data_IF_249460924203
#
_entry.id   IF_249460924203
#
_cell.length_a   1.000
_cell.length_b   1.000
_cell.length_c   1.000
_cell.angle_alpha   90.00
_cell.angle_beta   90.00
_cell.angle_gamma   90.00
#
_symmetry.space_group_name_H-M   'P 1'
#
loop_
_entity.id
_entity.type
_entity.pdbx_description
1 polymer ?
#
# COMPACT_ATOMS: atom_id res chain seq x y z
N UNK A 1 18.38 -3.61 11.28
CA UNK A 1 17.28 -3.13 10.63
C UNK A 1 17.25 -1.57 9.82
N UNK A 2 17.46 -1.78 8.85
CA UNK A 2 17.81 -0.57 7.79
C UNK A 2 16.38 -0.02 7.90
N UNK A 3 16.55 1.26 8.01
CA UNK A 3 15.53 2.48 8.43
C UNK A 3 14.82 2.73 7.28
N UNK A 4 13.58 2.34 6.93
CA UNK A 4 13.02 2.69 5.45
C UNK A 4 13.07 4.00 5.44
N UNK A 5 13.71 4.50 4.28
CA UNK A 5 14.09 6.16 3.93
C UNK A 5 12.61 6.31 3.39
N UNK A 6 12.04 7.63 3.35
CA UNK A 6 10.81 7.97 2.63
C UNK A 6 10.34 7.80 1.68
N UNK A 7 11.50 7.85 0.83
CA UNK A 7 11.33 7.34 -0.67
C UNK A 7 11.39 6.08 -1.09
N UNK A 8 10.96 5.37 0.60
CA UNK A 8 10.51 3.36 0.18
C UNK A 8 9.18 3.40 0.90
N UNK A 9 7.95 4.63 1.42
CA UNK A 9 7.13 4.16 2.43
C UNK A 9 6.05 4.85 0.82
N UNK A 10 5.59 3.24 0.02
CA UNK A 10 4.40 3.72 -0.38
C UNK A 10 2.80 3.55 0.14
N UNK A 11 2.54 4.36 -0.40
CA UNK A 11 0.61 4.31 0.05
C UNK A 11 0.08 3.59 -0.99
N UNK A 12 -0.92 3.09 -0.23
CA UNK A 12 -1.66 1.90 -1.15
C UNK A 12 -3.13 2.83 -1.73
N UNK A 13 -3.12 3.34 -3.31
CA UNK A 13 -4.10 4.02 -3.68
C UNK A 13 -5.73 3.07 -4.13
N UNK A 14 -5.44 1.67 -4.35
CA UNK A 14 -6.23 0.87 -4.60
C UNK A 14 -5.89 -0.76 -4.65
N UNK A 15 -6.82 -1.47 -4.62
CA UNK A 15 -7.02 -2.66 -4.82
C UNK A 15 -6.71 -2.83 -6.51
N UNK A 16 -6.61 -4.33 -7.12
CA UNK A 16 -6.91 -4.71 -8.42
C UNK A 16 -7.64 -6.02 -7.76
N UNK A 17 -7.90 -6.57 -8.79
CA UNK A 17 -8.19 -7.99 -8.96
C UNK A 17 -6.78 -8.80 -8.89
N UNK A 18 -7.00 -9.59 -7.81
CA UNK A 18 -5.95 -10.91 -7.76
C UNK A 18 -5.40 -11.76 -8.55
N UNK A 19 -4.24 -11.88 -8.81
CA UNK A 19 -3.28 -12.68 -9.72
C UNK A 19 -2.56 -14.18 -9.69
N UNK A 20 -3.92 -14.98 -9.65
CA UNK A 20 -3.35 -16.50 -9.10
C UNK A 20 -3.89 -16.20 -7.27
N UNK A 21 -3.03 -16.69 -6.51
CA UNK A 21 -3.42 -16.51 -4.64
C UNK A 21 -2.79 -15.17 -4.08
N UNK A 22 -1.79 -14.59 -5.18
CA UNK A 22 -1.80 -12.82 -4.58
C UNK A 22 -2.37 -11.84 -5.17
N UNK A 23 -3.30 -10.97 -4.21
CA UNK A 23 -3.20 -9.80 -4.10
C UNK A 23 -2.84 -8.49 -4.49
N UNK A 24 -3.39 -7.92 -5.44
CA UNK A 24 -2.32 -6.94 -6.43
C UNK A 24 -2.98 -5.40 -6.00
N UNK A 25 -2.11 -3.98 -5.42
CA UNK A 25 -2.49 -3.37 -5.10
C UNK A 25 -1.83 -1.96 -5.93
N UNK A 26 -2.18 -1.14 -6.22
CA UNK A 26 -1.61 0.38 -6.58
C UNK A 26 -1.49 0.91 -5.53
N UNK A 27 0.01 1.50 -5.55
CA UNK A 27 0.63 2.05 -4.82
C UNK A 27 1.48 3.46 -5.24
N UNK A 28 1.91 4.17 -4.34
CA UNK A 28 2.02 5.26 -4.83
C UNK A 28 2.78 6.19 -3.45
N UNK A 29 4.37 6.48 -4.27
CA UNK A 29 5.56 7.35 -3.15
C UNK A 29 4.87 8.94 -3.24
N UNK A 30 5.03 9.71 -2.15
CA UNK A 30 4.88 10.72 -2.16
C UNK A 30 6.21 11.90 -2.87
N UNK A 31 7.24 10.81 -3.57
CA UNK A 31 8.20 11.60 -4.30
C UNK A 31 8.11 11.12 -5.99
N UNK A 32 7.52 9.95 -5.76
CA UNK A 32 7.37 9.32 -7.28
C UNK A 32 5.47 10.09 -7.98
N UNK A 33 5.67 10.91 -8.88
CA UNK A 33 4.51 11.24 -9.98
C UNK A 33 3.75 9.90 -10.27
N UNK A 34 4.35 8.82 -10.14
CA UNK A 34 3.20 7.83 -10.78
C UNK A 34 3.25 6.49 -9.53
N UNK A 35 1.84 6.18 -10.70
CA UNK A 35 1.35 4.71 -9.33
C UNK A 35 2.07 3.54 -10.08
N UNK A 36 2.33 2.30 -9.10
CA UNK A 36 2.79 1.34 -9.53
C UNK A 36 2.15 0.49 -8.62
N UNK A 37 1.86 -0.83 -9.60
CA UNK A 37 1.29 -1.77 -9.57
C UNK A 37 2.05 -3.12 -9.05
N UNK A 38 1.69 -3.71 -7.56
CA UNK A 38 2.57 -4.63 -6.94
C UNK A 38 1.82 -5.47 -5.94
N UNK A 39 2.46 -6.84 -5.90
CA UNK A 39 1.40 -7.97 -5.00
C UNK A 39 1.87 -7.76 -3.75
N UNK A 40 1.17 -8.42 -2.86
CA UNK A 40 1.15 -8.05 -1.47
C UNK A 40 2.56 -8.58 -0.82
N UNK A 41 2.82 -10.03 -1.37
CA UNK A 41 4.19 -10.67 -1.31
C UNK A 41 5.50 -9.76 -1.02
N UNK A 42 5.35 -8.27 -2.02
CA UNK A 42 6.37 -7.66 -1.99
C UNK A 42 6.11 -6.30 -1.32
N UNK A 43 5.28 -6.10 -0.45
CA UNK A 43 4.85 -5.32 0.19
C UNK A 43 5.14 -5.52 1.87
N UNK A 44 5.86 -4.88 2.48
CA UNK A 44 6.27 -4.85 4.23
C UNK A 44 5.68 -3.60 4.31
N UNK A 45 4.84 -4.27 5.94
CA UNK A 45 4.36 -3.22 6.52
C UNK A 45 5.43 -2.12 7.72
N UNK A 46 5.02 -0.89 7.26
CA UNK A 46 5.86 0.17 7.97
C UNK A 46 5.25 0.11 9.19
N UNK A 47 6.45 -0.07 9.77
CA UNK A 47 6.05 0.79 11.17
C UNK A 47 5.90 2.15 11.47
N UNK A 48 4.32 2.64 11.40
CA UNK A 48 3.80 4.28 11.01
C UNK A 48 3.97 4.52 12.44
N UNK A 49 5.03 3.96 13.72
CA UNK A 49 4.39 4.97 15.05
C UNK A 49 5.18 6.18 14.96
N UNK A 50 5.52 6.83 14.02
CA UNK A 50 5.98 7.84 13.51
C UNK A 50 5.47 9.12 12.62
N UNK A 51 4.39 8.21 11.89
CA UNK A 51 3.72 9.19 10.39
C UNK A 51 2.49 9.38 10.56
N UNK A 52 1.89 10.76 11.93
CA UNK A 52 0.69 11.16 11.96
C UNK A 52 0.25 11.66 10.90
N UNK A 53 -1.01 11.05 11.28
CA UNK A 53 -1.74 11.25 9.91
C UNK A 53 -2.47 10.91 9.08
N UNK A 54 -3.22 9.85 8.69
CA UNK A 54 -4.14 9.88 7.19
C UNK A 54 -4.12 8.85 5.97
N UNK A 55 -4.44 7.55 6.49
CA UNK A 55 -5.03 6.48 5.72
C UNK A 55 -5.11 5.52 6.63
N UNK A 56 -6.51 6.02 7.44
CA UNK A 56 -7.55 4.57 7.42
C UNK A 56 -7.75 4.09 6.20
N UNK A 57 -7.30 2.95 5.80
CA UNK A 57 -7.92 1.86 4.76
C UNK A 57 -9.61 1.80 5.55
N UNK A 58 -9.95 3.10 4.62
CA UNK A 58 -11.65 2.26 4.97
C UNK A 58 -12.16 1.47 4.63
N UNK A 59 -12.82 0.39 5.42
CA UNK A 59 -12.94 -0.84 5.08
C UNK A 59 -14.49 -0.74 4.01
N UNK A 60 -14.51 -0.14 3.10
CA UNK A 60 -15.81 -0.23 1.94
C UNK A 60 -15.66 -0.65 1.01
N UNK A 61 -14.83 -1.64 0.73
CA UNK A 61 -15.16 -2.94 -0.59
C UNK A 61 -15.13 -4.24 -0.10
N UNK A 62 -15.61 -4.53 0.88
CA UNK A 62 -16.37 -5.98 1.13
C UNK A 62 -18.01 -6.20 0.80
N UNK A 63 -18.36 -5.98 -0.35
CA UNK A 63 -19.67 -5.92 -0.48
C UNK A 63 -19.85 -7.88 0.09
N UNK A 64 -20.90 -7.71 0.94
CA UNK A 64 -21.68 -9.09 1.07
C UNK A 64 -22.82 -8.67 0.63
N UNK A 65 -23.35 -9.90 -0.30
CA UNK A 65 -24.56 -10.31 -0.30
C UNK A 65 -25.27 -9.76 -1.18
#
# INVERSE_FOLDING_TARGET
MRPALPVDIYRITGRLPARGDSLQYRIRNDDERHERVTTQDSLEPVDMSQSGNGATLIERTFGHG
#
